data_IF_531988980978
#
_entry.id   IF_531988980978
#
_cell.length_a   1.000
_cell.length_b   1.000
_cell.length_c   1.000
_cell.angle_alpha   90.00
_cell.angle_beta   90.00
_cell.angle_gamma   90.00
#
_symmetry.space_group_name_H-M   'P 1'
#
loop_
_entity.id
_entity.type
_entity.pdbx_description
1 polymer ?
#
# COMPACT_ATOMS: atom_id res chain seq x y z
N UNK A 1 17.58 1.75 -5.25
CA UNK A 1 16.47 1.27 -4.29
C UNK A 1 15.27 1.94 -4.69
N UNK A 2 14.03 1.25 -4.27
CA UNK A 2 13.09 2.01 -4.61
C UNK A 2 11.91 1.92 -3.15
N UNK A 3 11.29 2.94 -2.75
CA UNK A 3 10.16 2.76 -1.81
C UNK A 3 8.77 2.83 -2.38
N UNK A 4 8.42 1.82 -1.64
CA UNK A 4 6.60 1.36 -1.87
C UNK A 4 5.81 1.62 -0.71
N UNK A 5 4.53 2.33 -1.20
CA UNK A 5 4.12 2.55 0.12
C UNK A 5 2.32 1.66 -0.10
N UNK A 6 2.34 0.98 0.62
CA UNK A 6 1.14 0.35 0.70
C UNK A 6 -0.11 1.11 1.54
N UNK A 7 -1.01 1.37 0.60
CA UNK A 7 -2.21 1.98 1.56
C UNK A 7 -3.64 1.51 1.56
N UNK A 8 -4.11 1.19 0.33
CA UNK A 8 -5.85 0.75 0.73
C UNK A 8 -5.43 -0.82 0.20
N UNK A 9 -4.50 -1.10 -0.38
CA UNK A 9 -3.58 -2.03 -1.09
C UNK A 9 -3.11 -3.24 -0.41
N UNK A 10 -3.43 -3.24 0.68
CA UNK A 10 -2.52 -4.74 1.46
C UNK A 10 -2.88 -6.10 0.77
N UNK A 11 -2.35 -6.45 -0.60
CA UNK A 11 -1.92 -7.29 -1.04
C UNK A 11 -0.54 -7.29 -1.56
N UNK A 12 -0.33 -8.73 -1.95
CA UNK A 12 1.15 -8.69 -2.68
C UNK A 12 0.96 -10.16 -4.11
N UNK A 13 0.40 -9.72 -4.58
CA UNK A 13 -0.31 -10.02 -6.15
C UNK A 13 -1.61 -8.99 -6.39
N UNK A 14 -1.64 -9.66 -8.05
CA UNK A 14 -2.82 -8.65 -8.97
C UNK A 14 -2.56 -7.67 -8.76
N UNK A 15 -1.04 -6.70 -8.63
CA UNK A 15 -0.99 -5.64 -8.39
C UNK A 15 0.39 -5.09 -9.68
N UNK A 16 -0.24 -4.07 -10.48
CA UNK A 16 0.68 -3.55 -11.67
C UNK A 16 1.89 -2.86 -10.84
N UNK A 17 1.86 -2.41 -9.94
CA UNK A 17 2.77 -1.62 -9.04
C UNK A 17 4.04 -2.33 -8.68
N UNK A 18 3.60 -3.88 -8.21
CA UNK A 18 4.37 -4.78 -8.45
C UNK A 18 5.13 -5.58 -9.46
N UNK A 19 4.58 -5.51 -10.82
CA UNK A 19 5.42 -6.16 -11.94
C UNK A 19 6.63 -4.99 -11.87
N UNK A 20 6.18 -3.80 -12.30
CA UNK A 20 6.68 -2.68 -12.11
C UNK A 20 8.14 -2.51 -11.11
N UNK A 21 7.90 -2.88 -10.00
CA UNK A 21 9.15 -3.32 -9.25
C UNK A 21 9.79 -4.43 -9.27
N UNK A 22 9.33 -5.64 -9.35
CA UNK A 22 9.89 -6.59 -10.12
C UNK A 22 10.73 -6.38 -11.44
N UNK A 23 10.09 -5.68 -12.08
CA UNK A 23 10.99 -5.54 -13.31
C UNK A 23 12.20 -4.41 -13.56
N UNK A 24 12.00 -3.86 -12.19
CA UNK A 24 13.07 -3.27 -12.15
C UNK A 24 14.74 -3.92 -11.42
N UNK A 25 14.34 -5.07 -10.88
CA UNK A 25 15.38 -5.90 -10.14
C UNK A 25 16.28 -5.40 -9.42
N UNK A 26 15.68 -4.50 -8.39
CA UNK A 26 16.47 -3.11 -7.96
C UNK A 26 15.64 -3.89 -6.41
N UNK A 27 16.93 -3.78 -4.88
CA UNK A 27 15.79 -3.67 -4.17
C UNK A 27 15.12 -2.64 -3.61
N UNK A 28 13.64 -3.07 -3.22
CA UNK A 28 12.76 -2.08 -2.41
C UNK A 28 12.81 -2.33 -1.55
N UNK A 29 12.11 -1.35 -0.75
CA UNK A 29 11.95 -0.68 0.83
C UNK A 29 9.94 -1.23 0.78
N UNK A 30 9.59 -1.93 1.65
CA UNK A 30 7.97 -1.77 1.72
C UNK A 30 7.18 -0.92 2.70
N UNK A 31 6.45 -0.08 2.71
CA UNK A 31 6.43 1.24 4.30
C UNK A 31 4.75 0.88 4.04
N UNK A 32 4.54 0.66 5.26
CA UNK A 32 2.46 1.37 5.64
C UNK A 32 3.22 2.32 6.58
N UNK A 33 2.33 2.88 7.00
CA UNK A 33 1.89 3.89 7.65
C UNK A 33 0.94 4.02 8.16
N UNK A 34 0.62 3.81 9.94
CA UNK A 34 -0.30 3.84 10.88
C UNK A 34 -0.85 5.04 10.70
N UNK A 35 -1.52 5.87 10.20
CA UNK A 35 -1.74 7.48 10.86
C UNK A 35 -2.89 7.77 11.41
N UNK A 36 -2.44 8.28 12.27
CA UNK A 36 -3.52 8.17 13.64
C UNK A 36 -4.47 8.88 13.31
N UNK A 37 -4.65 10.07 12.54
CA UNK A 37 -6.22 10.21 11.82
C UNK A 37 -6.99 9.61 10.91
N UNK A 38 -6.05 8.84 10.28
CA UNK A 38 -7.33 7.48 9.57
C UNK A 38 -7.24 6.52 10.47
N UNK A 39 -6.57 6.29 11.81
CA UNK A 39 -7.13 5.69 12.92
C UNK A 39 -8.36 5.93 13.78
N UNK A 40 -8.29 7.09 14.04
CA UNK A 40 -9.47 7.93 14.81
C UNK A 40 -10.84 7.80 13.80
N UNK A 41 -12.05 7.38 14.65
CA UNK A 41 -13.30 7.65 14.09
C UNK A 41 -13.63 6.25 13.30
N UNK A 42 -13.72 5.59 13.51
CA UNK A 42 -14.31 4.08 12.88
C UNK A 42 -13.73 4.40 11.36
N UNK A 43 -13.12 5.17 10.51
CA UNK A 43 -12.59 5.27 9.61
C UNK A 43 -12.61 3.58 8.31
N UNK A 44 -12.02 2.50 9.07
CA UNK A 44 -12.10 1.59 8.52
C UNK A 44 -14.02 1.01 7.89
N UNK A 45 -14.74 1.99 8.39
CA UNK A 45 -16.70 1.85 7.76
C UNK A 45 -16.49 3.06 6.57
N UNK A 46 -15.55 3.80 6.46
CA UNK A 46 -15.09 4.63 5.44
C UNK A 46 -15.19 4.19 4.41
N UNK A 47 -15.25 2.76 4.29
CA UNK A 47 -14.48 2.02 3.08
C UNK A 47 -15.64 2.36 1.52
N UNK A 48 -15.61 3.82 0.81
CA UNK A 48 -16.30 3.96 -0.25
C UNK A 48 -16.45 2.85 -1.67
N UNK A 49 -16.25 1.72 -1.05
CA UNK A 49 -15.94 0.77 -2.34
C UNK A 49 -17.68 0.55 -2.32
N UNK A 50 -18.51 1.84 -2.43
CA UNK A 50 -19.42 2.07 -3.62
C UNK A 50 -19.57 3.41 -4.03
#
# INVERSE_FOLDING_TARGET
>A
MKLFIHRKDLRIDDMTAFDYLFASKLPSVHLLILDPFLLWHARHEAYSGR
#
